data_IF_291043054213
#
_entry.id   IF_291043054213
#
_cell.length_a   1.000
_cell.length_b   1.000
_cell.length_c   1.000
_cell.angle_alpha   90.00
_cell.angle_beta   90.00
_cell.angle_gamma   90.00
#
_symmetry.space_group_name_H-M   'P 1'
#
loop_
_entity.id
_entity.type
_entity.pdbx_description
1 polymer ?
#
# COMPACT_ATOMS: atom_id res chain seq x y z
N UNK A 1 17.45 7.83 3.97
CA UNK A 1 17.69 6.63 4.82
C UNK A 1 17.36 7.42 6.22
N UNK A 2 16.37 6.26 6.85
CA UNK A 2 16.08 6.54 7.92
C UNK A 2 16.66 6.12 9.00
N UNK A 3 17.07 6.27 9.90
CA UNK A 3 17.82 6.31 11.35
C UNK A 3 17.14 5.72 12.24
N UNK A 4 17.32 4.38 12.69
CA UNK A 4 16.49 3.39 13.31
C UNK A 4 17.55 3.16 15.35
N UNK A 5 17.04 3.81 16.28
CA UNK A 5 17.87 3.66 17.42
C UNK A 5 17.19 2.05 17.72
N UNK A 6 17.96 1.48 18.96
CA UNK A 6 18.18 0.40 19.34
C UNK A 6 16.64 0.10 20.19
N UNK A 7 16.29 -1.00 20.10
CA UNK A 7 15.07 -1.43 20.98
C UNK A 7 13.88 -0.17 20.71
N UNK A 8 13.83 0.67 19.77
CA UNK A 8 12.99 1.78 19.91
C UNK A 8 12.46 1.67 18.25
N UNK A 9 10.83 1.48 18.31
CA UNK A 9 10.30 1.72 16.86
C UNK A 9 10.68 3.00 16.50
N UNK A 10 10.62 2.91 14.84
CA UNK A 10 10.83 4.02 14.36
C UNK A 10 9.83 4.44 13.20
N UNK A 11 8.73 5.24 12.34
CA UNK A 11 7.95 5.49 11.38
C UNK A 11 8.86 5.69 10.07
N UNK A 12 8.64 4.94 8.70
CA UNK A 12 9.11 5.69 7.79
C UNK A 12 8.06 6.14 7.24
N UNK A 13 7.78 7.40 6.48
CA UNK A 13 6.56 7.72 5.66
C UNK A 13 7.24 7.92 4.47
N UNK A 14 6.45 7.37 3.37
CA UNK A 14 6.52 7.25 1.47
C UNK A 14 5.50 7.90 1.01
N UNK A 15 5.56 8.98 0.37
CA UNK A 15 4.67 9.00 -0.99
C UNK A 15 5.23 8.47 -2.22
N UNK A 16 3.80 8.04 -2.65
CA UNK A 16 3.62 7.23 -4.09
C UNK A 16 3.00 7.55 -4.88
N UNK A 17 3.00 8.37 -5.79
CA UNK A 17 2.11 8.74 -7.28
C UNK A 17 2.19 7.52 -7.81
N UNK A 18 0.27 7.35 -7.89
CA UNK A 18 0.40 6.11 -8.85
C UNK A 18 -0.29 7.23 -9.79
N UNK A 19 0.48 7.18 -10.88
CA UNK A 19 -0.63 7.48 -12.50
C UNK A 19 -1.27 6.53 -13.07
N UNK A 20 -2.78 6.84 -12.83
CA UNK A 20 -3.98 6.54 -14.05
C UNK A 20 -3.95 4.67 -13.32
N UNK A 21 -3.92 4.17 -12.06
CA UNK A 21 -3.87 2.68 -11.67
C UNK A 21 -5.31 1.77 -12.16
N UNK A 22 -5.01 0.91 -12.74
CA UNK A 22 -6.02 -0.17 -12.77
C UNK A 22 -6.97 -0.34 -12.01
N UNK A 23 -8.01 0.18 -12.15
CA UNK A 23 -9.12 -0.02 -10.70
C UNK A 23 -9.46 -1.09 -10.53
N UNK A 24 -9.42 -1.71 -9.42
CA UNK A 24 -10.33 -2.84 -8.77
C UNK A 24 -11.95 -3.03 -9.29
N UNK A 25 -12.50 -3.94 -9.56
CA UNK A 25 -14.43 -3.83 -9.47
C UNK A 25 -14.05 -5.64 -9.57
N UNK A 26 -15.68 -6.07 -9.85
CA UNK A 26 -16.21 -6.94 -9.60
C UNK A 26 -16.32 -7.64 -11.11
N UNK A 27 -15.79 -7.13 -11.89
CA UNK A 27 -16.02 -7.74 -13.33
C UNK A 27 -14.23 -7.22 -13.79
N UNK A 28 -13.12 -6.09 -12.75
CA UNK A 28 -11.59 -6.81 -13.71
C UNK A 28 -11.11 -6.39 -12.16
N UNK A 29 -10.54 -7.72 -11.52
CA UNK A 29 -10.32 -7.81 -10.34
C UNK A 29 -8.93 -7.83 -10.20
N UNK A 30 -8.25 -6.22 -10.66
CA UNK A 30 -6.86 -5.82 -10.76
C UNK A 30 -6.41 -5.73 -9.53
N UNK A 31 -5.23 -6.22 -9.14
CA UNK A 31 -4.43 -6.73 -8.01
C UNK A 31 -2.69 -6.13 -8.41
N UNK A 32 -2.26 -5.30 -7.33
CA UNK A 32 -0.53 -4.42 -6.81
C UNK A 32 -0.44 -5.43 -5.97
N UNK A 33 0.88 -5.36 -5.81
CA UNK A 33 1.67 -5.76 -4.89
C UNK A 33 2.64 -4.22 -4.20
N UNK A 34 2.03 -4.03 -3.04
CA UNK A 34 2.92 -2.95 -2.27
C UNK A 34 4.48 -4.01 -1.76
N UNK A 35 5.28 -4.06 -1.92
CA UNK A 35 6.36 -4.59 -0.74
C UNK A 35 7.54 -3.69 -0.26
N UNK A 36 7.24 -3.49 1.17
CA UNK A 36 8.29 -2.81 2.01
C UNK A 36 9.52 -3.51 2.08
N UNK A 37 11.07 -3.23 1.90
CA UNK A 37 12.26 -3.99 2.39
C UNK A 37 13.03 -3.36 3.31
N UNK A 38 13.51 -3.80 4.31
CA UNK A 38 14.46 -3.15 4.99
C UNK A 38 15.78 -3.47 5.00
N UNK A 39 16.31 -2.40 4.13
CA UNK A 39 17.80 -2.90 3.79
C UNK A 39 19.09 -1.79 4.86
N UNK A 40 19.47 -3.07 5.21
CA UNK A 40 21.09 -2.55 6.00
C UNK A 40 22.39 -2.77 4.92
N UNK A 41 23.28 -1.96 5.16
CA UNK A 41 24.50 -2.47 4.29
C UNK A 41 24.50 -3.22 3.25
N UNK A 42 23.42 -2.40 2.17
CA UNK A 42 23.01 -3.22 1.28
C UNK A 42 22.37 -4.11 0.89
N UNK A 43 22.36 -4.82 2.09
CA UNK A 43 21.22 -6.28 2.31
C UNK A 43 20.00 -5.94 2.72
N UNK A 44 19.06 -7.04 1.64
CA UNK A 44 17.52 -7.04 2.52
C UNK A 44 17.58 -8.00 3.99
N UNK A 45 17.01 -7.42 5.18
CA UNK A 45 17.23 -7.84 5.70
C UNK A 45 15.75 -8.05 6.72
N UNK A 46 14.47 -7.89 5.88
CA UNK A 46 13.34 -7.95 5.96
C UNK A 46 12.51 -7.46 5.25
N UNK A 47 11.71 -8.28 4.79
CA UNK A 47 10.56 -7.95 3.68
C UNK A 47 9.10 -8.65 4.17
N UNK A 48 8.19 -7.40 3.68
CA UNK A 48 7.00 -7.93 3.68
C UNK A 48 6.08 -7.29 2.52
N UNK A 49 4.53 -8.02 1.80
CA UNK A 49 4.10 -7.60 0.89
C UNK A 49 2.66 -7.51 1.19
N UNK A 50 2.03 -6.87 0.70
CA UNK A 50 0.65 -6.80 0.76
C UNK A 50 -0.52 -6.77 -0.84
N UNK A 51 -1.17 -7.94 -1.12
CA UNK A 51 -1.96 -7.20 -1.97
C UNK A 51 -2.91 -6.13 -2.00
N UNK A 52 -2.79 -5.13 -2.82
CA UNK A 52 -3.53 -4.17 -2.84
C UNK A 52 -4.93 -4.12 -4.39
N UNK A 53 -5.78 -3.24 -4.28
CA UNK A 53 -6.81 -2.91 -5.11
C UNK A 53 -6.71 -1.50 -4.99
N UNK A 54 -6.61 -0.83 -6.40
CA UNK A 54 -7.42 0.80 -5.86
C UNK A 54 -8.29 1.10 -6.37
N UNK A 55 -9.64 1.03 -5.97
CA UNK A 55 -11.20 1.35 -5.78
C UNK A 55 -11.25 2.25 -5.01
N UNK A 56 -12.94 2.99 -5.41
CA UNK A 56 -13.09 4.21 -4.93
C UNK A 56 -14.94 3.30 -3.85
N UNK A 57 -14.73 3.43 -2.55
CA UNK A 57 -16.52 3.25 -1.91
C UNK A 57 -16.99 4.16 -1.55
N UNK A 58 -18.17 4.51 -2.12
CA UNK A 58 -19.01 5.72 -1.37
C UNK A 58 -20.19 4.85 -0.98
N UNK A 59 -21.04 5.25 0.54
CA UNK A 59 -21.96 5.25 0.81
C UNK A 59 -23.33 6.39 0.66
N UNK A 60 -24.42 6.01 0.31
CA UNK A 60 -25.38 7.41 0.01
C UNK A 60 -26.13 6.99 1.13
N UNK A 61 -26.82 7.82 1.77
CA UNK A 61 -28.00 7.56 2.58
C UNK A 61 -29.33 7.07 1.77
N UNK A 62 -29.47 7.70 0.59
CA UNK A 62 -31.09 7.18 -0.17
C UNK A 62 -30.61 6.09 -1.12
N UNK A 63 -28.84 6.42 -1.63
CA UNK A 63 -29.04 4.86 -2.41
C UNK A 63 -27.98 3.69 -2.49
N UNK A 64 -27.63 3.91 -1.11
CA UNK A 64 -27.13 2.61 -0.71
C UNK A 64 -25.48 2.62 -0.77
N UNK A 65 -25.23 1.60 -1.50
CA UNK A 65 -23.79 1.22 -1.72
C UNK A 65 -22.91 1.59 -3.28
N UNK A 66 -22.11 1.73 -3.23
CA UNK A 66 -21.26 2.10 -4.40
C UNK A 66 -19.97 1.89 -3.99
N UNK A 67 -19.20 0.86 -4.98
CA UNK A 67 -18.12 0.20 -5.71
C UNK A 67 -17.99 0.96 -6.72
#
# INVERSE_FOLDING_TARGET
AVKVPVFTPTIAKFSIAIVSPALWSLEQTNLYRVTTKVINNGKTVDESSLNTGFRTIRFDAQEGFFL
#
